data_IF_450191230885
#
_entry.id   IF_450191230885
#
_cell.length_a   1.000
_cell.length_b   1.000
_cell.length_c   1.000
_cell.angle_alpha   90.00
_cell.angle_beta   90.00
_cell.angle_gamma   90.00
#
_symmetry.space_group_name_H-M   'P 1'
#
loop_
_entity.id
_entity.type
_entity.pdbx_description
1 polymer ?
#
# COMPACT_ATOMS: atom_id res chain seq x y z
N UNK A 1 20.54 30.16 -29.31
CA UNK A 1 20.06 30.95 -29.22
C UNK A 1 18.90 30.48 -30.85
N UNK A 2 18.68 29.62 -31.57
CA UNK A 2 17.78 29.33 -32.50
C UNK A 2 17.37 27.72 -31.75
N UNK A 3 18.79 27.03 -31.55
CA UNK A 3 18.35 25.93 -31.20
C UNK A 3 17.23 25.66 -29.57
N UNK A 4 17.68 26.74 -28.77
CA UNK A 4 16.74 26.42 -27.49
C UNK A 4 15.35 27.05 -27.65
N UNK A 5 15.33 28.38 -28.67
CA UNK A 5 13.77 28.60 -28.76
C UNK A 5 13.26 27.12 -29.64
N UNK A 6 13.70 26.34 -30.49
CA UNK A 6 13.32 24.61 -30.82
C UNK A 6 12.93 23.82 -29.65
N UNK A 7 13.72 23.94 -28.65
CA UNK A 7 13.72 23.00 -27.26
C UNK A 7 12.51 23.33 -26.77
N UNK A 8 12.65 24.96 -26.52
CA UNK A 8 11.04 25.75 -25.21
C UNK A 8 9.80 25.46 -26.31
N UNK A 9 10.14 25.43 -27.55
CA UNK A 9 8.31 25.08 -28.02
C UNK A 9 8.46 23.69 -28.63
N UNK A 10 9.19 22.98 -28.78
CA UNK A 10 8.87 21.35 -28.72
C UNK A 10 8.54 21.06 -27.06
N UNK A 11 8.83 21.44 -25.80
CA UNK A 11 8.58 21.55 -24.53
C UNK A 11 7.09 21.95 -24.52
N UNK A 12 6.40 23.33 -25.52
CA UNK A 12 5.03 23.82 -24.96
C UNK A 12 4.07 22.88 -25.71
N UNK A 13 4.73 22.35 -27.10
CA UNK A 13 3.82 21.56 -27.98
C UNK A 13 3.27 20.15 -27.34
N UNK A 14 4.51 19.32 -26.07
CA UNK A 14 4.04 18.13 -25.78
C UNK A 14 2.99 18.67 -24.92
N UNK A 15 3.31 19.64 -23.94
CA UNK A 15 2.43 19.88 -22.66
C UNK A 15 1.26 20.27 -23.03
N UNK A 16 0.66 21.21 -24.04
CA UNK A 16 -0.49 21.07 -24.58
C UNK A 16 -0.97 19.77 -25.09
N UNK A 17 -0.86 18.92 -25.78
CA UNK A 17 -1.29 17.55 -26.05
C UNK A 17 -1.84 16.87 -24.58
N UNK A 18 -0.36 17.38 -23.78
CA UNK A 18 -0.64 16.44 -22.36
C UNK A 18 -1.64 16.93 -21.53
N UNK A 19 -2.14 18.31 -21.61
CA UNK A 19 -2.87 18.75 -20.84
C UNK A 19 -4.28 18.64 -21.14
N UNK A 20 -4.09 18.49 -22.72
CA UNK A 20 -5.88 17.96 -23.19
C UNK A 20 -5.77 16.75 -22.80
N UNK A 21 -5.29 15.72 -22.76
CA UNK A 21 -5.14 13.81 -22.33
C UNK A 21 -5.69 14.28 -21.21
N UNK A 22 -4.90 14.81 -19.66
CA UNK A 22 -4.87 14.91 -18.58
C UNK A 22 -6.63 15.79 -18.31
N UNK A 23 -7.21 16.63 -18.65
CA UNK A 23 -8.38 16.90 -18.91
C UNK A 23 -9.62 15.47 -19.61
N UNK A 24 -9.14 15.08 -20.78
CA UNK A 24 -10.10 13.90 -21.42
C UNK A 24 -10.06 12.72 -19.83
N UNK A 25 -8.88 12.34 -19.00
CA UNK A 25 -8.97 11.44 -18.02
C UNK A 25 -9.60 12.34 -16.74
N UNK A 26 -9.19 13.44 -16.56
CA UNK A 26 -10.75 13.66 -15.56
C UNK A 26 -11.58 13.44 -15.68
N UNK A 27 -12.00 13.73 -16.66
CA UNK A 27 -14.28 13.85 -17.48
C UNK A 27 -14.16 11.95 -17.74
N UNK A 28 -13.17 11.09 -17.64
CA UNK A 28 -13.46 10.05 -18.01
C UNK A 28 -13.08 8.53 -16.68
N UNK A 29 -12.38 9.69 -15.26
CA UNK A 29 -11.59 8.64 -14.63
C UNK A 29 -13.08 7.89 -13.75
N UNK A 30 -14.08 8.43 -13.39
CA UNK A 30 -15.04 7.73 -13.01
C UNK A 30 -15.55 6.65 -13.80
N UNK A 31 -15.60 6.56 -15.12
CA UNK A 31 -15.98 5.66 -15.61
C UNK A 31 -15.12 4.24 -15.50
N UNK A 32 -13.97 4.96 -15.64
CA UNK A 32 -12.79 4.37 -16.06
C UNK A 32 -12.92 2.93 -15.02
N UNK A 33 -12.07 1.90 -15.22
CA UNK A 33 -11.66 1.01 -14.00
C UNK A 33 -10.59 1.07 -13.39
N UNK A 34 -10.85 1.09 -12.11
CA UNK A 34 -9.60 1.87 -10.85
C UNK A 34 -7.97 1.58 -11.64
N UNK A 35 -7.54 0.34 -11.95
CA UNK A 35 -6.37 0.01 -12.54
C UNK A 35 -6.09 1.10 -13.54
N UNK A 36 -6.70 0.97 -14.79
CA UNK A 36 -6.40 1.58 -16.23
C UNK A 36 -6.52 3.10 -15.90
N UNK A 37 -7.25 3.56 -15.23
CA UNK A 37 -6.98 4.87 -14.70
C UNK A 37 -5.77 5.03 -13.95
N UNK A 38 -5.18 4.30 -13.19
CA UNK A 38 -4.29 4.59 -12.33
C UNK A 38 -2.58 4.17 -13.16
N UNK A 39 -2.65 3.68 -14.40
CA UNK A 39 -1.93 3.42 -15.16
C UNK A 39 -1.99 4.84 -16.15
N UNK A 40 -2.82 5.20 -16.82
CA UNK A 40 -2.95 6.52 -17.89
C UNK A 40 -2.52 7.38 -16.69
N UNK A 41 -2.88 7.80 -15.66
CA UNK A 41 -2.00 8.95 -15.08
C UNK A 41 -0.71 8.81 -14.89
N UNK A 42 -0.08 7.25 -14.24
CA UNK A 42 1.33 7.23 -14.32
C UNK A 42 2.10 7.28 -15.38
N UNK A 43 1.35 7.34 -16.63
CA UNK A 43 2.11 8.02 -17.81
C UNK A 43 2.03 8.84 -17.78
N UNK A 44 1.09 9.77 -17.76
CA UNK A 44 1.30 11.19 -17.63
C UNK A 44 2.03 11.92 -16.54
N UNK A 45 1.92 10.97 -15.48
CA UNK A 45 2.91 11.74 -14.59
C UNK A 45 4.50 11.84 -14.94
N UNK A 46 4.99 10.51 -15.12
CA UNK A 46 5.96 10.37 -15.94
C UNK A 46 6.66 11.11 -17.15
N UNK A 47 5.30 11.67 -18.00
CA UNK A 47 5.79 12.20 -19.22
C UNK A 47 6.03 13.82 -18.39
N UNK A 48 5.00 14.28 -17.81
CA UNK A 48 5.26 15.53 -16.90
C UNK A 48 7.04 15.97 -16.25
N UNK A 49 7.15 14.71 -15.52
CA UNK A 49 8.84 14.48 -15.01
C UNK A 49 10.08 14.40 -16.30
N UNK A 50 9.58 13.91 -17.59
CA UNK A 50 10.82 14.19 -18.76
C UNK A 50 10.12 15.86 -19.21
N UNK A 51 9.18 15.95 -19.10
CA UNK A 51 9.15 17.56 -19.76
C UNK A 51 9.74 18.48 -18.63
N UNK A 52 9.79 18.46 -17.67
CA UNK A 52 10.57 18.72 -16.77
C UNK A 52 11.95 19.00 -16.49
N UNK A 53 12.34 18.11 -16.78
CA UNK A 53 14.09 17.69 -17.88
C UNK A 53 14.48 18.63 -18.82
N UNK A 54 13.42 17.71 -19.75
CA UNK A 54 14.22 18.82 -20.85
C UNK A 54 13.85 20.67 -20.80
N UNK A 55 12.77 21.11 -20.11
CA UNK A 55 12.75 22.29 -19.68
C UNK A 55 13.96 22.81 -18.89
N UNK A 56 14.90 21.83 -18.42
CA UNK A 56 15.49 22.66 -17.41
C UNK A 56 17.15 22.34 -18.69
N UNK A 57 16.95 21.43 -19.13
CA UNK A 57 18.11 21.61 -20.20
C UNK A 57 18.19 22.31 -21.06
N UNK A 58 17.01 22.95 -21.59
CA UNK A 58 16.55 24.41 -22.57
C UNK A 58 16.73 25.05 -21.74
N UNK A 59 16.26 25.60 -20.38
CA UNK A 59 17.32 26.89 -20.27
C UNK A 59 18.76 26.80 -19.82
N UNK A 60 19.18 25.38 -19.19
CA UNK A 60 20.62 25.90 -19.31
C UNK A 60 21.55 25.83 -20.61
N UNK A 61 20.80 24.97 -21.65
CA UNK A 61 21.73 25.29 -22.72
C UNK A 61 21.03 26.84 -23.93
N UNK A 62 20.04 27.49 -22.79
CA UNK A 62 19.92 29.27 -23.38
C UNK A 62 20.93 29.98 -23.07
N UNK A 63 21.33 29.43 -21.97
CA UNK A 63 22.43 30.51 -20.67
C UNK A 63 21.17 31.48 -20.18
N UNK A 64 20.37 30.70 -20.02
CA UNK A 64 19.51 32.43 -19.46
C UNK A 64 18.46 33.26 -20.33
N UNK A 65 18.43 33.12 -22.06
CA UNK A 65 18.07 33.30 -22.96
C UNK A 65 16.06 32.85 -22.57
N UNK A 66 15.31 33.86 -23.11
CA UNK A 66 14.07 33.08 -22.54
C UNK A 66 13.44 32.79 -21.58
N UNK A 67 13.94 33.10 -20.20
CA UNK A 67 13.53 32.78 -18.48
C UNK A 67 11.84 33.00 -18.63
N UNK A 68 11.47 34.25 -19.22
CA UNK A 68 9.85 34.08 -19.14
C UNK A 68 9.30 33.27 -19.26
N UNK A 69 9.68 32.65 -21.04
CA UNK A 69 8.94 31.20 -21.19
C UNK A 69 8.91 30.17 -20.91
N UNK A 70 10.59 30.11 -20.41
CA UNK A 70 11.07 28.93 -19.77
C UNK A 70 9.94 28.62 -17.87
N UNK A 71 9.83 29.85 -17.39
CA UNK A 71 8.63 30.19 -16.36
C UNK A 71 7.13 29.89 -16.34
N UNK A 72 7.18 30.15 -17.55
CA UNK A 72 5.30 30.02 -17.93
C UNK A 72 4.94 28.43 -17.93
N UNK A 73 6.24 27.98 -18.72
CA UNK A 73 6.02 26.56 -18.70
C UNK A 73 6.29 25.58 -17.64
N UNK A 74 7.06 26.19 -16.71
CA UNK A 74 7.47 24.74 -15.29
C UNK A 74 5.88 25.33 -14.53
N UNK A 75 5.48 26.51 -14.54
CA UNK A 75 4.21 26.78 -13.97
C UNK A 75 3.10 25.83 -14.68
N UNK A 76 3.11 25.83 -15.90
CA UNK A 76 2.02 25.14 -16.55
C UNK A 76 2.17 23.58 -15.83
N UNK A 77 3.42 23.03 -16.02
CA UNK A 77 4.16 21.56 -15.45
C UNK A 77 3.76 21.26 -14.27
N UNK A 78 4.26 22.20 -13.56
CA UNK A 78 3.37 22.36 -11.77
C UNK A 78 2.18 22.17 -11.60
N UNK A 79 1.40 22.97 -11.84
CA UNK A 79 -0.50 22.66 -12.59
C UNK A 79 -0.62 21.94 -13.07
N UNK A 80 -0.02 20.75 -13.95
CA UNK A 80 -0.38 19.31 -14.60
C UNK A 80 -0.28 18.84 -13.93
N UNK A 81 1.17 18.82 -12.71
CA UNK A 81 1.35 17.60 -12.06
C UNK A 81 0.56 17.75 -10.58
N UNK A 82 -0.07 19.00 -9.95
CA UNK A 82 -0.62 19.01 -9.10
C UNK A 82 -2.11 18.32 -9.05
N UNK A 83 -2.96 18.59 -10.90
CA UNK A 83 -4.00 17.88 -11.02
C UNK A 83 -4.04 16.30 -11.63
N UNK A 84 -2.71 15.89 -11.83
CA UNK A 84 -2.50 14.24 -12.18
C UNK A 84 -2.12 13.80 -10.45
N UNK A 85 -1.53 14.59 -10.15
CA UNK A 85 -1.30 13.77 -8.51
C UNK A 85 -2.57 13.71 -7.69
N UNK A 86 -3.83 15.07 -7.87
CA UNK A 86 -4.74 14.46 -7.44
C UNK A 86 -5.48 13.44 -8.22
N UNK A 87 -5.53 13.47 -9.40
CA UNK A 87 -6.82 12.18 -9.90
C UNK A 87 -5.78 10.71 -8.96
N UNK A 88 -4.27 10.62 -9.63
CA UNK A 88 -4.10 9.43 -9.11
C UNK A 88 -4.69 9.35 -7.57
N UNK A 89 -4.27 10.04 -6.51
CA UNK A 89 -5.04 9.83 -5.39
C UNK A 89 -6.49 9.22 -5.34
N UNK A 90 -7.43 10.08 -6.08
CA UNK A 90 -9.00 9.75 -6.37
C UNK A 90 -8.74 8.13 -6.86
N UNK A 91 -8.04 7.62 -7.94
CA UNK A 91 -7.71 5.80 -8.72
C UNK A 91 -7.36 5.46 -7.88
N UNK A 92 -6.41 5.56 -7.05
CA UNK A 92 -5.82 4.67 -5.74
C UNK A 92 -6.77 4.81 -4.84
N UNK A 93 -7.58 5.48 -4.65
CA UNK A 93 -8.41 5.94 -3.26
C UNK A 93 -9.61 4.24 -4.00
N UNK A 94 -10.20 4.78 -4.58
CA UNK A 94 -10.80 4.11 -5.27
C UNK A 94 -10.31 2.63 -5.43
N UNK A 95 -9.86 2.19 -6.17
CA UNK A 95 -9.03 0.88 -6.37
C UNK A 95 -9.36 0.20 -4.97
N UNK A 96 -8.50 1.19 -4.12
CA UNK A 96 -8.05 0.47 -2.24
C UNK A 96 -9.50 -0.01 -1.66
N UNK A 97 -10.46 0.74 -2.40
CA UNK A 97 -11.71 0.42 -1.43
C UNK A 97 -12.27 -0.63 -2.42
N UNK A 98 -12.25 -0.83 -3.87
CA UNK A 98 -13.18 -1.64 -4.41
C UNK A 98 -12.41 -3.19 -4.11
N UNK A 99 -10.90 -3.52 -4.24
CA UNK A 99 -10.34 -4.07 -3.80
C UNK A 99 -9.92 -4.77 -2.49
N UNK A 100 -10.55 -4.26 -1.13
CA UNK A 100 -9.81 -4.51 0.07
C UNK A 100 -10.93 -5.72 0.65
N UNK A 101 -12.59 -5.50 0.31
CA UNK A 101 -13.21 -6.93 0.62
C UNK A 101 -12.80 -8.34 -0.25
N UNK A 102 -12.38 -7.56 -0.98
CA UNK A 102 -11.95 -9.36 -2.14
C UNK A 102 -10.36 -9.77 -1.25
N UNK A 103 -9.57 -8.56 -1.15
CA UNK A 103 -8.72 -8.52 -0.95
C UNK A 103 -8.50 -9.69 0.76
N UNK A 104 -9.15 -9.43 1.80
CA UNK A 104 -9.76 -9.50 2.76
C UNK A 104 -9.97 -11.25 2.96
N UNK A 105 -11.27 -11.42 1.66
CA UNK A 105 -11.82 -12.65 1.72
C UNK A 105 -10.55 -13.38 1.40
N UNK A 106 -9.47 -13.08 0.22
CA UNK A 106 -8.68 -13.94 0.06
C UNK A 106 -7.53 -14.39 0.91
N UNK A 107 -7.73 -13.43 1.75
CA UNK A 107 -6.19 -13.18 2.88
C UNK A 107 -6.68 -14.36 3.94
N UNK A 108 -8.26 -14.18 4.17
CA UNK A 108 -8.61 -15.09 5.15
C UNK A 108 -8.43 -16.80 4.75
N UNK A 109 -8.77 -16.59 3.84
CA UNK A 109 -8.90 -18.19 2.98
C UNK A 109 -7.49 -18.81 2.89
N UNK A 110 -6.31 -17.80 2.62
CA UNK A 110 -5.22 -18.33 2.35
C UNK A 110 -4.64 -18.56 4.35
N UNK A 111 -5.07 -17.64 5.11
CA UNK A 111 -4.67 -18.16 6.08
C UNK A 111 -5.50 -19.49 7.29
N UNK A 112 -6.53 -19.80 6.39
CA UNK A 112 -7.26 -21.04 6.93
C UNK A 112 -6.48 -22.28 6.25
N UNK A 113 -6.30 -21.81 4.81
CA UNK A 113 -5.56 -22.75 4.04
C UNK A 113 -4.08 -23.36 4.96
N UNK A 114 -3.37 -22.20 5.32
CA UNK A 114 -1.95 -22.55 6.04
C UNK A 114 -2.15 -23.42 7.23
N UNK A 115 -3.57 -22.71 8.12
CA UNK A 115 -3.88 -23.29 9.55
C UNK A 115 -3.92 -24.64 9.29
N UNK A 116 -4.38 -25.21 8.21
CA UNK A 116 -4.80 -26.67 8.08
C UNK A 116 -3.81 -27.71 7.93
N UNK A 117 -2.40 -26.73 7.59
CA UNK A 117 -1.82 -27.96 6.81
C UNK A 117 -0.85 -28.63 8.16
N UNK A 118 -0.38 -29.82 8.04
CA UNK A 118 0.07 -30.52 8.84
C UNK A 118 1.65 -30.75 8.99
N UNK A 119 1.91 -30.15 7.69
CA UNK A 119 3.11 -29.88 7.39
C UNK A 119 3.81 -29.01 8.33
N UNK A 120 4.28 -28.97 9.98
CA UNK A 120 4.90 -27.70 10.23
C UNK A 120 6.42 -27.63 9.66
N UNK A 121 6.28 -27.29 8.31
CA UNK A 121 7.62 -26.90 8.14
C UNK A 121 7.87 -25.69 8.58
N UNK A 122 8.93 -25.38 9.81
CA UNK A 122 9.21 -24.11 9.90
C UNK A 122 9.15 -22.65 8.74
N UNK A 123 9.98 -23.14 7.65
CA UNK A 123 9.85 -22.33 6.36
C UNK A 123 8.67 -22.26 5.45
N UNK A 124 7.43 -23.42 5.60
CA UNK A 124 6.15 -22.64 4.72
C UNK A 124 5.65 -22.04 4.72
N UNK A 125 6.03 -20.62 4.52
CA UNK A 125 4.65 -19.85 4.69
C UNK A 125 3.79 -19.23 3.05
N UNK A 126 2.67 -18.90 3.20
CA UNK A 126 1.55 -18.44 2.12
C UNK A 126 2.66 -17.83 1.11
N UNK A 127 3.94 -17.41 1.16
CA UNK A 127 4.91 -17.23 -0.28
C UNK A 127 4.95 -18.80 -0.99
N UNK A 128 5.54 -19.11 -0.44
CA UNK A 128 6.32 -20.61 -0.24
C UNK A 128 5.00 -21.29 -0.95
N UNK A 129 3.95 -21.49 -0.59
CA UNK A 129 3.12 -21.75 -0.92
C UNK A 129 2.41 -21.52 -2.36
N UNK A 130 2.90 -20.32 -2.59
CA UNK A 130 1.94 -19.91 -3.71
C UNK A 130 3.28 -19.60 -4.76
N UNK A 131 4.59 -19.82 -4.43
CA UNK A 131 5.44 -19.92 -5.58
C UNK A 131 5.92 -21.17 -5.84
N UNK A 132 5.25 -22.19 -6.80
CA UNK A 132 5.24 -23.31 -7.06
C UNK A 132 6.39 -23.36 -7.42
N UNK A 133 6.35 -23.05 -8.67
CA UNK A 133 8.20 -23.15 -9.05
C UNK A 133 9.24 -22.84 -8.52
N UNK A 134 9.04 -22.42 -7.49
CA UNK A 134 10.55 -21.94 -6.28
C UNK A 134 11.70 -20.63 -7.48
N UNK A 135 11.03 -19.67 -7.94
CA UNK A 135 11.69 -19.10 -8.61
C UNK A 135 11.54 -17.55 -8.20
N UNK A 136 10.92 -17.37 -6.90
CA UNK A 136 11.29 -16.60 -6.13
C UNK A 136 10.32 -15.49 -6.50
N UNK A 137 9.61 -15.57 -7.23
CA UNK A 137 8.55 -14.96 -7.64
C UNK A 137 6.81 -15.34 -7.84
N UNK A 138 5.73 -14.70 -8.09
CA UNK A 138 4.38 -15.00 -7.89
C UNK A 138 3.63 -14.87 -9.28
N UNK A 139 3.78 -15.43 -10.35
CA UNK A 139 3.47 -15.15 -11.67
C UNK A 139 1.71 -15.29 -11.15
N UNK A 140 1.13 -14.66 -12.26
CA UNK A 140 -0.54 -14.45 -12.32
C UNK A 140 -0.95 -15.73 -12.44
N UNK A 141 -0.55 -16.51 -13.10
CA UNK A 141 -1.01 -17.93 -12.88
C UNK A 141 -0.71 -18.85 -11.81
N UNK A 142 0.18 -18.44 -11.19
CA UNK A 142 0.59 -19.33 -9.84
C UNK A 142 -0.11 -18.41 -8.83
N UNK A 143 -0.47 -17.57 -8.54
CA UNK A 143 -1.81 -16.57 -7.88
C UNK A 143 -3.09 -17.03 -7.99
N UNK A 144 -3.45 -17.39 -9.79
CA UNK A 144 -5.06 -18.03 -9.75
C UNK A 144 -4.50 -19.62 -9.24
N UNK A 145 -3.67 -20.55 -9.50
CA UNK A 145 -4.33 -21.74 -8.72
C UNK A 145 -3.50 -21.48 -7.23
N UNK A 146 -3.25 -20.79 -7.04
CA UNK A 146 -2.62 -20.67 -5.25
C UNK A 146 -4.17 -20.43 -4.12
N UNK A 147 -5.43 -19.42 -4.92
CA UNK A 147 -6.27 -19.07 -4.54
C UNK A 147 -7.30 -19.92 -4.78
N UNK A 148 -7.44 -20.87 -5.60
CA UNK A 148 -8.32 -21.72 -6.08
C UNK A 148 -8.77 -22.93 -5.13
N UNK A 149 -6.78 -22.97 -4.26
CA UNK A 149 -6.84 -23.99 -3.19
C UNK A 149 -7.63 -23.39 -2.19
N UNK A 150 -7.01 -22.56 -2.18
CA UNK A 150 -8.45 -22.01 -0.75
C UNK A 150 -9.78 -22.16 -0.69
N UNK A 151 -10.13 -22.42 0.71
CA UNK A 151 -11.78 -22.37 1.07
C UNK A 151 -12.67 -21.10 0.41
N UNK A 152 -13.39 -20.78 -0.49
CA UNK A 152 -14.11 -19.57 -0.71
C UNK A 152 -14.60 -20.02 -2.31
N UNK A 153 -15.11 -18.99 -2.68
CA UNK A 153 -15.51 -19.12 -4.43
C UNK A 153 -14.92 -17.63 -4.81
N UNK A 154 -14.05 -17.94 -5.55
CA UNK A 154 -13.55 -16.31 -6.20
C UNK A 154 -13.51 -17.03 -7.46
N UNK A 155 -14.01 -15.63 -8.60
CA UNK A 155 -14.07 -15.83 -9.58
C UNK A 155 -12.49 -15.26 -10.09
N UNK A 156 -12.17 -16.03 -11.71
CA UNK A 156 -10.84 -15.76 -11.73
C UNK A 156 -10.70 -14.25 -12.00
N UNK A 157 -11.84 -13.54 -12.84
CA UNK A 157 -12.13 -12.10 -12.62
C UNK A 157 -11.26 -11.29 -11.60
N UNK A 158 -12.30 -11.75 -10.63
CA UNK A 158 -11.61 -11.11 -9.20
C UNK A 158 -10.24 -11.31 -8.85
N UNK A 159 -10.18 -12.44 -9.12
CA UNK A 159 -8.52 -13.16 -8.51
C UNK A 159 -7.23 -12.23 -9.61
N UNK A 160 -7.92 -12.25 -10.81
CA UNK A 160 -6.88 -11.14 -11.70
C UNK A 160 -6.97 -9.83 -11.00
N UNK A 161 -8.14 -8.70 -11.10
CA UNK A 161 -7.87 -7.81 -10.44
C UNK A 161 -7.13 -7.61 -9.09
N UNK A 162 -7.23 -8.78 -8.14
CA UNK A 162 -6.64 -8.90 -7.14
C UNK A 162 -4.80 -8.55 -7.03
N UNK A 163 -4.62 -9.89 -7.95
CA UNK A 163 -3.58 -9.72 -8.65
C UNK A 163 -2.70 -8.67 -9.12
N UNK A 164 -3.51 -7.80 -10.43
CA UNK A 164 -3.50 -6.10 -10.47
C UNK A 164 -3.07 -4.90 -9.70
N UNK A 165 -3.84 -5.41 -8.42
CA UNK A 165 -3.99 -4.44 -7.34
C UNK A 165 -2.69 -4.52 -6.01
N UNK A 166 -1.83 -5.87 -6.62
CA UNK A 166 -0.92 -6.25 -5.54
C UNK A 166 0.25 -5.71 -5.99
N UNK A 167 0.59 -5.56 -7.63
CA UNK A 167 1.68 -5.81 -8.53
C UNK A 167 1.87 -3.92 -8.40
N UNK A 168 2.25 -3.64 -7.67
CA UNK A 168 2.44 -1.68 -7.52
C UNK A 168 3.14 -1.15 -8.46
N UNK A 169 4.33 -2.59 -8.65
CA UNK A 169 5.38 -2.10 -9.77
C UNK A 169 5.21 -1.81 -11.40
N UNK A 170 4.09 -3.36 -11.74
CA UNK A 170 4.00 -3.33 -12.93
C UNK A 170 4.94 -4.18 -13.36
N UNK A 171 5.47 -4.93 -12.41
CA UNK A 171 6.60 -5.98 -12.68
C UNK A 171 5.30 -7.01 -14.00
N UNK A 172 4.56 -7.06 -13.67
CA UNK A 172 3.85 -8.92 -14.57
C UNK A 172 3.74 -9.53 -13.29
N UNK A 173 4.39 -9.45 -12.11
CA UNK A 173 4.85 -10.81 -11.14
C UNK A 173 4.39 -10.34 -9.68
N UNK A 174 4.22 -10.84 -8.53
CA UNK A 174 4.06 -10.42 -7.37
C UNK A 174 5.57 -10.91 -6.57
N UNK A 175 6.75 -10.02 -6.10
CA UNK A 175 8.28 -10.05 -5.28
C UNK A 175 7.36 -10.56 -3.84
N UNK A 176 8.23 -11.10 -2.80
CA UNK A 176 7.72 -11.48 -1.71
C UNK A 176 6.88 -10.55 -0.79
N UNK A 177 7.15 -9.38 -0.45
CA UNK A 177 6.59 -7.99 0.14
C UNK A 177 5.29 -8.00 -0.92
N UNK A 178 5.00 -8.23 -2.23
CA UNK A 178 3.70 -7.42 -3.02
C UNK A 178 2.70 -8.48 -2.56
N UNK A 179 3.13 -10.14 -2.61
CA UNK A 179 2.30 -11.15 -2.31
C UNK A 179 1.72 -11.15 -0.90
N UNK A 180 2.87 -11.17 -0.05
CA UNK A 180 2.76 -11.14 1.39
C UNK A 180 1.65 -10.20 2.09
N UNK A 181 1.34 -8.83 1.11
CA UNK A 181 0.50 -7.52 1.31
C UNK A 181 -0.56 -8.23 1.16
N UNK A 182 -1.08 -9.32 0.42
CA UNK A 182 -2.05 -9.84 0.53
C UNK A 182 -2.84 -10.36 1.40
N UNK A 183 -1.47 -11.43 2.29
CA UNK A 183 -2.33 -12.08 3.92
C UNK A 183 -2.25 -10.86 5.11
N UNK A 184 -2.09 -9.70 5.17
CA UNK A 184 -2.10 -8.79 6.38
C UNK A 184 -3.54 -8.28 6.35
N UNK A 185 -4.08 -9.04 7.12
CA UNK A 185 -5.48 -8.61 7.60
C UNK A 185 -4.98 -7.57 9.02
N UNK A 186 -5.27 -6.25 9.31
CA UNK A 186 -5.35 -5.70 10.13
C UNK A 186 -6.91 -5.81 11.37
N UNK A 187 -6.62 -5.12 12.11
CA UNK A 187 -7.45 -5.33 13.58
C UNK A 187 -6.98 -4.58 14.37
N UNK A 188 -8.31 -3.69 14.85
CA UNK A 188 -8.15 -2.44 15.92
C UNK A 188 -9.40 -2.93 17.10
N UNK A 189 -8.69 -2.75 18.56
CA UNK A 189 -9.34 -3.19 19.09
C UNK A 189 -10.33 -1.61 19.59
N UNK A 190 -11.78 -1.54 19.29
CA UNK A 190 -12.89 -0.87 19.16
C UNK A 190 -13.02 -0.34 20.64
N UNK A 191 -13.30 -1.51 21.56
CA UNK A 191 -14.02 -1.39 23.03
C UNK A 191 -12.89 -1.76 23.79
N UNK A 192 -13.08 -1.40 25.03
CA UNK A 192 -11.85 -2.37 25.90
C UNK A 192 -12.99 -3.06 26.36
N UNK A 193 -11.96 -4.04 27.69
CA UNK A 193 -12.27 -5.67 28.34
C UNK A 193 -11.96 -6.28 27.28
N UNK A 194 -11.28 -6.42 26.13
CA UNK A 194 -10.65 -7.75 25.21
C UNK A 194 -9.68 -7.59 26.17
N UNK A 195 -9.64 -9.65 26.12
CA UNK A 195 -8.75 -10.44 26.47
C UNK A 195 -8.29 -10.60 25.80
N UNK A 196 -6.49 -11.38 25.22
CA UNK A 196 -5.88 -12.04 24.84
C UNK A 196 -5.81 -13.44 25.51
N UNK A 197 -6.37 -14.51 24.83
CA UNK A 197 -5.93 -16.05 25.56
C UNK A 197 -5.26 -16.96 24.51
N UNK A 198 -4.58 -18.15 25.63
CA UNK A 198 -3.77 -18.96 24.43
C UNK A 198 -4.48 -20.18 23.43
N UNK A 199 -5.92 -20.19 24.44
CA UNK A 199 -6.50 -21.07 23.50
C UNK A 199 -8.20 -20.54 23.48
N UNK A 200 -8.39 -21.20 21.68
CA UNK A 200 -10.10 -21.04 21.42
C UNK A 200 -11.04 -22.39 22.36
N UNK A 201 -12.09 -21.84 23.09
CA UNK A 201 -13.18 -22.61 23.69
C UNK A 201 -14.47 -22.39 24.27
N UNK A 202 -15.14 -23.06 25.15
CA UNK A 202 -16.14 -23.20 25.96
C UNK A 202 -15.31 -22.03 27.73
N UNK A 203 -13.81 -23.06 27.98
CA UNK A 203 -13.40 -22.10 28.91
C UNK A 203 -12.39 -21.03 28.66
N UNK A 204 -12.59 -19.99 29.49
CA UNK A 204 -11.57 -19.21 29.31
C UNK A 204 -10.44 -20.14 29.35
N UNK A 205 -9.68 -19.81 28.00
CA UNK A 205 -8.18 -20.13 27.87
C UNK A 205 -7.12 -18.96 28.46
N UNK A 206 -6.47 -19.45 29.40
CA UNK A 206 -4.94 -19.02 30.03
C UNK A 206 -4.95 -17.55 29.56
N UNK A 207 -5.13 -16.05 30.05
CA UNK A 207 -5.06 -15.36 29.81
C UNK A 207 -3.51 -14.59 29.29
N UNK A 208 -3.54 -14.36 27.97
CA UNK A 208 -1.81 -14.01 28.07
C UNK A 208 -1.87 -12.67 28.20
N UNK A 209 -2.64 -11.78 28.17
CA UNK A 209 -2.57 -10.38 28.38
C UNK A 209 -3.92 -9.70 27.95
N UNK A 210 -4.24 -8.37 28.72
CA UNK A 210 -5.70 -7.31 28.04
C UNK A 210 -4.73 -6.71 27.05
N UNK A 211 -5.61 -6.53 26.36
CA UNK A 211 -5.33 -5.28 24.73
C UNK A 211 -6.01 -3.86 25.02
N UNK A 212 -5.07 -2.65 25.09
CA UNK A 212 -5.97 -1.67 25.12
C UNK A 212 -6.77 -1.09 23.73
N UNK A 213 -7.30 -0.56 24.17
CA UNK A 213 -7.95 0.26 22.86
C UNK A 213 -7.18 1.18 22.01
N UNK A 214 -7.57 1.06 20.61
CA UNK A 214 -7.10 1.61 19.52
C UNK A 214 -5.61 0.33 19.54
N UNK A 215 -5.46 -0.20 20.45
CA UNK A 215 -4.29 -1.43 19.59
C UNK A 215 -4.34 -2.67 18.56
N UNK A 216 -3.79 -2.32 17.40
CA UNK A 216 -3.68 -3.14 16.64
C UNK A 216 -3.03 -4.39 16.82
N UNK A 217 -3.83 -5.54 15.80
CA UNK A 217 -3.42 -6.71 16.01
C UNK A 217 -3.43 -7.34 14.49
N UNK A 218 -2.58 -7.63 14.03
CA UNK A 218 -2.58 -8.76 12.83
C UNK A 218 -3.12 -9.92 12.76
N UNK A 219 -3.92 -10.56 12.10
CA UNK A 219 -4.71 -11.79 11.72
C UNK A 219 -3.58 -13.00 11.42
N UNK A 220 -3.86 -13.52 11.92
CA UNK A 220 -2.96 -15.11 11.96
C UNK A 220 -3.85 -16.36 11.89
N UNK A 221 -5.41 -16.15 12.36
CA UNK A 221 -6.50 -17.67 12.24
C UNK A 221 -7.68 -16.63 12.22
N UNK A 222 -7.99 -17.50 11.49
CA UNK A 222 -9.67 -16.78 11.86
C UNK A 222 -10.28 -15.62 10.69
N UNK A 223 -11.77 -14.83 10.93
CA UNK A 223 -12.34 -15.10 11.83
C UNK A 223 -13.23 -16.86 12.00
N UNK A 224 -13.41 -17.19 12.88
CA UNK A 224 -14.14 -18.34 13.38
C UNK A 224 -15.04 -17.85 14.17
N UNK A 225 -15.98 -18.20 14.09
CA UNK A 225 -17.42 -18.13 14.49
C UNK A 225 -18.10 -19.75 15.31
N UNK A 226 -18.18 -19.57 16.54
CA UNK A 226 -18.30 -20.36 17.42
C UNK A 226 -19.84 -21.12 17.67
N UNK A 227 -20.26 -21.98 18.41
CA UNK A 227 -21.58 -22.16 18.20
C UNK A 227 -22.26 -20.69 18.96
N UNK A 228 -21.63 -20.79 20.36
CA UNK A 228 -22.29 -19.52 20.87
C UNK A 228 -22.43 -18.37 20.37
N UNK A 229 -22.15 -18.19 19.01
CA UNK A 229 -22.11 -16.94 17.94
C UNK A 229 -21.09 -15.67 18.51
N UNK A 230 -20.39 -16.08 19.21
CA UNK A 230 -19.11 -15.14 19.52
C UNK A 230 -18.35 -15.44 18.09
N UNK A 231 -17.51 -14.65 17.72
CA UNK A 231 -16.34 -14.65 16.85
C UNK A 231 -14.88 -14.41 17.67
N UNK A 232 -14.17 -15.12 17.35
CA UNK A 232 -12.86 -15.22 17.46
C UNK A 232 -12.30 -15.10 16.58
N UNK A 233 -10.91 -14.32 16.52
CA UNK A 233 -10.05 -14.11 16.03
C UNK A 233 -8.24 -14.64 16.64
N UNK A 234 -7.41 -15.08 16.13
CA UNK A 234 -5.87 -15.50 16.10
C UNK A 234 -5.33 -14.40 15.55
N UNK A 235 -4.76 -13.53 16.85
CA UNK A 235 -4.24 -12.30 16.17
C UNK A 235 -2.83 -12.17 16.89
N UNK A 236 -1.69 -11.64 16.08
CA UNK A 236 -0.44 -11.39 16.81
C UNK A 236 -0.84 -9.76 17.19
N UNK A 237 -0.70 -9.18 18.57
CA UNK A 237 -0.77 -7.93 18.54
C UNK A 237 0.56 -6.90 18.02
N UNK A 238 0.69 -6.21 18.14
CA UNK A 238 1.60 -5.37 17.27
C UNK A 238 2.85 -4.65 17.94
N UNK A 239 2.07 -4.52 18.94
CA UNK A 239 2.37 -3.68 20.26
C UNK A 239 3.62 -4.57 21.03
N UNK A 240 3.27 -5.26 21.41
CA UNK A 240 4.30 -6.66 21.49
C UNK A 240 5.05 -7.78 20.79
N UNK A 241 4.42 -8.20 19.95
CA UNK A 241 4.17 -9.15 19.40
C UNK A 241 3.26 -10.50 20.33
N UNK A 242 2.70 -10.67 21.14
CA UNK A 242 2.13 -11.30 21.83
C UNK A 242 0.99 -12.11 20.61
N UNK A 243 0.92 -13.12 20.78
CA UNK A 243 0.10 -14.03 19.92
C UNK A 243 -1.18 -14.69 20.69
N UNK A 244 -2.38 -14.31 20.62
CA UNK A 244 -3.38 -15.78 21.08
C UNK A 244 -4.91 -15.31 20.34
N UNK A 245 -5.34 -15.50 20.78
CA UNK A 245 -7.33 -15.52 20.52
C UNK A 245 -7.85 -14.23 20.81
N UNK A 246 -8.22 -13.18 20.98
CA UNK A 246 -9.37 -12.12 21.17
C UNK A 246 -11.01 -12.71 20.73
N UNK A 247 -11.69 -12.09 21.14
CA UNK A 247 -12.99 -11.66 20.73
C UNK A 247 -13.32 -10.72 19.89
N UNK A 248 -13.64 -10.94 18.56
CA UNK A 248 -13.75 -9.83 17.46
C UNK A 248 -15.37 -9.74 17.63
N UNK A 249 -16.47 -10.14 17.86
CA UNK A 249 -17.43 -10.38 18.16
C UNK A 249 -18.00 -10.89 19.28
N UNK A 250 -18.89 -9.97 20.12
CA UNK A 250 -19.40 -11.04 21.53
C UNK A 250 -21.21 -11.75 20.43
N UNK A 251 -21.53 -12.50 21.68
CA UNK A 251 -22.61 -13.53 21.14
C UNK A 251 -23.77 -12.65 20.92
N UNK A 252 -24.34 -11.07 21.45
CA UNK A 252 -24.75 -10.27 20.82
C UNK A 252 -24.53 -9.95 19.46
N UNK A 253 -23.48 -9.75 19.13
CA UNK A 253 -23.28 -9.16 17.76
C UNK A 253 -22.83 -7.90 17.92
N UNK A 254 -22.06 -7.14 19.36
CA UNK A 254 -21.02 -6.06 19.57
C UNK A 254 -19.60 -6.60 18.97
N UNK A 255 -19.32 -5.72 18.55
CA UNK A 255 -17.64 -5.61 18.05
C UNK A 255 -16.62 -5.10 18.52
N UNK A 256 -16.08 -6.16 19.69
CA UNK A 256 -14.75 -5.43 20.22
C UNK A 256 -13.86 -4.90 19.46
N UNK A 257 -13.51 -5.74 18.55
CA UNK A 257 -12.41 -5.72 17.41
C UNK A 257 -11.89 -5.52 15.93
N UNK A 258 -12.17 -4.70 15.57
CA UNK A 258 -12.74 -4.22 13.87
C UNK A 258 -12.15 -4.33 12.99
N UNK A 259 -12.10 -5.00 11.84
CA UNK A 259 -11.31 -4.90 10.66
C UNK A 259 -10.74 -3.51 10.45
N UNK A 260 -9.70 -2.95 10.47
CA UNK A 260 -9.45 -1.64 9.81
C UNK A 260 -7.94 -1.89 9.29
N UNK A 261 -7.79 -0.90 7.94
CA UNK A 261 -6.97 -0.42 7.83
C UNK A 261 -5.99 0.53 8.88
N UNK A 262 -4.22 0.28 8.05
CA UNK A 262 -3.85 0.88 9.41
C UNK A 262 -3.14 1.82 8.26
N UNK A 263 -3.24 3.32 9.06
CA UNK A 263 -2.51 4.32 8.80
C UNK A 263 -1.36 5.08 9.82
N UNK A 264 -0.59 5.61 8.75
CA UNK A 264 0.46 6.73 9.97
C UNK A 264 0.39 8.21 9.17
N UNK A 265 0.38 8.80 10.71
CA UNK A 265 0.25 10.35 10.26
C UNK A 265 1.65 11.21 10.43
N UNK A 266 2.32 11.87 9.05
CA UNK A 266 3.22 12.58 9.21
C UNK A 266 3.31 13.83 10.97
N UNK A 267 4.02 13.14 11.36
CA UNK A 267 4.62 13.88 13.03
C UNK A 267 5.57 15.53 12.35
N UNK A 268 6.84 14.36 11.53
CA UNK A 268 7.68 15.77 11.11
C UNK A 268 8.00 15.50 9.80
N UNK A 269 8.62 16.30 8.85
CA UNK A 269 8.41 16.17 7.29
C UNK A 269 9.49 15.56 7.36
N UNK A 270 9.40 14.18 6.28
CA UNK A 270 10.13 13.37 6.00
C UNK A 270 9.83 12.89 4.79
N UNK A 271 10.90 12.34 3.73
CA UNK A 271 11.33 11.85 2.43
C UNK A 271 11.00 10.11 2.18
N UNK A 272 10.01 10.33 1.20
CA UNK A 272 9.14 9.50 1.04
C UNK A 272 10.09 8.80 -0.35
N UNK A 273 10.92 7.46 -0.27
CA UNK A 273 11.74 6.84 -0.61
C UNK A 273 11.12 5.35 -1.86
N UNK A 274 11.84 5.70 -2.87
CA UNK A 274 11.18 4.41 -3.61
C UNK A 274 12.19 2.65 -3.10
N UNK A 275 13.13 2.76 -1.96
CA UNK A 275 13.43 1.26 -1.64
C UNK A 275 13.30 1.42 -0.10
N UNK A 276 13.80 0.34 0.41
CA UNK A 276 13.83 0.26 1.93
C UNK A 276 15.22 1.19 2.37
N UNK A 277 15.86 1.17 1.54
CA UNK A 277 17.39 1.85 1.98
C UNK A 277 17.20 2.97 1.79
N UNK A 278 17.42 4.01 3.32
CA UNK A 278 17.75 5.11 3.12
C UNK A 278 19.17 5.60 2.30
N UNK A 279 19.54 4.90 2.57
CA UNK A 279 21.36 5.51 1.63
C UNK A 279 21.41 5.20 0.70
N UNK A 280 20.55 3.82 -0.23
CA UNK A 280 20.86 3.60 -1.90
C UNK A 280 19.40 4.12 -2.22
N UNK A 281 18.58 5.15 -1.63
CA UNK A 281 17.12 5.34 -2.50
C UNK A 281 17.27 6.66 -3.24
N UNK A 282 16.43 6.76 -3.93
CA UNK A 282 15.87 8.08 -4.50
C UNK A 282 14.90 8.59 -3.70
N UNK A 283 14.75 9.71 -3.78
CA UNK A 283 13.56 10.30 -2.98
C UNK A 283 12.37 10.81 -4.23
N UNK A 284 11.20 10.24 -4.00
CA UNK A 284 10.26 10.58 -4.50
C UNK A 284 9.40 11.53 -3.93
N UNK A 285 9.48 12.05 -2.98
CA UNK A 285 8.84 13.35 -2.56
C UNK A 285 8.75 13.86 -1.19
N UNK A 286 9.03 14.72 -1.00
CA UNK A 286 8.90 15.05 0.74
C UNK A 286 7.01 15.10 1.07
N UNK A 287 7.46 14.29 2.15
CA UNK A 287 5.90 14.26 2.51
C UNK A 287 5.83 15.40 4.01
N UNK A 288 4.88 16.27 4.10
CA UNK A 288 4.43 17.23 4.40
C UNK A 288 3.84 16.37 6.42
N UNK A 289 4.21 17.57 7.46
CA UNK A 289 3.44 17.41 8.15
C UNK A 289 1.52 17.20 8.31
N UNK A 290 0.78 15.81 9.10
CA UNK A 290 -0.63 16.23 9.10
C UNK A 290 -0.37 14.85 7.66
N UNK A 291 0.27 14.92 6.59
CA UNK A 291 -0.09 13.69 5.67
C UNK A 291 -0.48 12.42 6.24
N UNK A 292 -1.36 11.59 5.40
CA UNK A 292 -1.29 10.05 6.36
C UNK A 292 -0.78 9.25 4.97
N UNK A 293 -0.22 7.89 5.38
CA UNK A 293 0.48 6.99 4.82
C UNK A 293 -1.02 5.51 5.31
N UNK A 294 -0.98 4.92 4.15
CA UNK A 294 -1.81 3.82 4.25
C UNK A 294 -0.49 3.04 4.56
N UNK A 295 -0.20 1.58 5.34
CA UNK A 295 0.26 0.95 5.43
C UNK A 295 0.26 -0.09 4.45
N UNK A 296 0.98 -0.49 3.27
CA UNK A 296 1.20 -1.49 2.64
C UNK A 296 2.26 -2.96 3.38
N UNK A 297 3.33 -2.26 3.69
CA UNK A 297 4.19 -3.16 4.77
C UNK A 297 4.32 -2.68 5.98
N UNK A 298 4.17 -3.31 6.91
CA UNK A 298 4.60 -2.96 8.02
C UNK A 298 5.88 -2.68 8.06
N UNK A 299 6.55 -2.09 9.99
CA UNK A 299 7.81 -1.93 10.02
C UNK A 299 8.44 -2.29 9.56
N UNK A 300 9.80 -2.51 8.89
CA UNK A 300 11.32 -3.19 8.84
C UNK A 300 12.25 -2.09 9.18
N UNK A 301 13.26 -3.17 9.65
CA UNK A 301 14.20 -2.37 9.96
C UNK A 301 15.30 -2.59 8.25
N UNK A 302 15.75 -0.96 8.30
CA UNK A 302 16.59 -1.16 7.29
C UNK A 302 17.82 -1.38 7.68
N UNK A 303 18.24 -2.66 7.16
CA UNK A 303 19.45 -2.97 7.33
C UNK A 303 20.81 -2.61 7.04
N UNK A 304 21.04 -1.46 6.01
CA UNK A 304 21.89 -0.51 6.07
C UNK A 304 22.07 0.57 7.68
N UNK A 305 20.89 0.95 7.59
CA UNK A 305 21.12 2.36 8.52
C UNK A 305 20.51 2.21 10.41
N UNK A 306 20.03 0.83 10.07
CA UNK A 306 19.19 0.47 11.73
C UNK A 306 18.20 1.35 11.70
N UNK A 307 17.35 1.79 11.03
CA UNK A 307 16.13 3.23 10.73
C UNK A 307 14.57 1.82 10.65
N UNK A 308 13.78 2.32 11.79
CA UNK A 308 12.91 1.47 11.21
C UNK A 308 11.69 2.56 10.20
N UNK A 309 11.12 1.45 8.92
CA UNK A 309 10.82 1.98 8.08
C UNK A 309 9.26 1.46 7.57
N UNK A 310 8.54 2.02 7.00
CA UNK A 310 7.55 1.26 6.86
C UNK A 310 7.24 1.40 5.12
N UNK A 311 6.38 0.67 4.63
CA UNK A 311 6.19 0.87 2.79
C UNK A 311 4.51 1.65 2.90
N UNK A 312 4.68 2.72 2.85
CA UNK A 312 3.36 3.33 2.54
C UNK A 312 2.80 4.05 1.59
N UNK A 313 1.41 3.91 1.61
CA UNK A 313 0.79 5.22 0.26
C UNK A 313 -0.21 6.03 0.49
N UNK A 314 0.57 7.19 0.16
CA UNK A 314 0.26 8.24 0.47
C UNK A 314 -1.75 8.80 -0.02
N UNK A 315 -2.37 9.33 1.01
CA UNK A 315 -3.55 9.33 0.37
C UNK A 315 -3.84 10.84 -0.17
N UNK A 316 -2.58 11.54 -0.07
CA UNK A 316 -2.96 12.92 -0.61
C UNK A 316 -2.56 12.67 -2.32
N UNK A 317 -1.76 11.90 -2.82
CA UNK A 317 -0.95 11.77 -4.15
C UNK A 317 -1.37 10.50 -4.67
N UNK A 318 -1.52 9.57 -3.71
CA UNK A 318 -1.54 8.34 -4.16
C UNK A 318 -0.07 7.78 -4.32
N UNK A 319 0.90 8.01 -4.05
CA UNK A 319 2.46 7.84 -3.83
C UNK A 319 2.99 6.95 -3.05
N UNK A 320 3.99 5.61 -3.76
CA UNK A 320 3.92 4.89 -2.83
C UNK A 320 5.22 4.74 -2.52
N UNK A 321 6.05 4.45 -1.35
CA UNK A 321 7.40 4.05 -1.07
C UNK A 321 7.38 4.12 0.41
N UNK A 322 8.62 4.17 1.17
CA UNK A 322 9.20 3.73 2.17
C UNK A 322 9.53 5.31 2.74
N UNK A 323 8.89 5.11 4.43
CA UNK A 323 9.01 6.73 5.24
C UNK A 323 9.75 6.49 6.69
N UNK A 324 10.43 6.98 6.76
CA UNK A 324 10.96 6.73 8.43
C UNK A 324 10.09 6.94 9.56
N UNK A 325 9.81 5.86 10.29
CA UNK A 325 8.68 5.91 11.79
C UNK A 325 9.55 6.73 12.51
N UNK A 326 10.63 6.62 12.92
CA UNK A 326 11.78 6.71 13.90
C UNK A 326 12.93 6.99 12.94
N UNK A 327 13.91 8.16 13.09
CA UNK A 327 15.10 9.20 13.05
C UNK A 327 16.18 8.26 14.26
N UNK A 328 17.54 8.92 13.61
CA UNK A 328 19.00 8.25 14.16
C UNK A 328 18.62 8.48 15.81
N UNK A 329 17.76 10.09 16.10
CA UNK A 329 18.10 10.72 17.47
C UNK A 329 16.46 10.67 17.93
N UNK A 330 15.90 9.93 17.71
CA UNK A 330 14.64 9.00 18.41
C UNK A 330 13.85 10.41 17.71
N UNK A 331 13.82 10.92 17.07
CA UNK A 331 12.80 11.64 16.10
C UNK A 331 11.97 10.85 16.10
N UNK A 332 10.59 11.13 15.97
CA UNK A 332 9.32 10.58 15.69
C UNK A 332 8.63 11.34 14.29
N UNK A 333 9.14 10.75 13.44
CA UNK A 333 8.57 11.15 12.22
C UNK A 333 7.30 11.16 11.67
N UNK A 334 6.53 9.33 11.81
CA UNK A 334 5.66 8.82 11.66
C UNK A 334 4.74 8.33 12.91
N UNK A 335 3.56 8.01 13.15
CA UNK A 335 2.42 7.99 14.30
C UNK A 335 1.46 7.23 13.53
N UNK A 336 1.78 6.09 14.07
CA UNK A 336 -0.15 5.21 14.01
C UNK A 336 -1.03 5.90 14.37
N UNK A 337 -2.29 5.87 13.50
CA UNK A 337 -3.70 6.64 13.99
C UNK A 337 -4.15 6.33 13.52
#
# INVERSE_FOLDING_TARGET
MAQAGQQLAAVSSKLEALEDNLKRLGDMASSLEPSEAKDSIREVMNTLQYLAQDLCAAREGSGGADADQAAKLEKRINDGTTKASKLRAAASNKHSLSMEPIRIEVAQAALARLAKSQKKDEDEDLFALADANKDGVVTKDEFQAFVSDCPGNFSRDQVSRLFDYLDDDRSGRLEREEFMRCSKVFYRVSRPSVDLVQTMGVAQGKLVRKLDVNEILELLEGPVKEITKVVRAKCKAMKDGSIGWATSTGSNGVVFVEQKKVHYQVKSATTLTDVLSAKTCTSLRQLKEGELLEVLVWEKTDPISGLKRIKGRALKDGAVGWATVTGNKETVHLTMV
#
